data_IF_308561661976
#
_entry.id   IF_308561661976
#
_cell.length_a   1.000
_cell.length_b   1.000
_cell.length_c   1.000
_cell.angle_alpha   90.00
_cell.angle_beta   90.00
_cell.angle_gamma   90.00
#
_symmetry.space_group_name_H-M   'P 1'
#
loop_
_entity.id
_entity.type
_entity.pdbx_description
1 polymer ?
#
# COMPACT_ATOMS: atom_id res chain seq x y z
N UNK A 1 -11.57 -20.96 -23.33
CA UNK A 1 -11.92 -19.67 -22.64
C UNK A 1 -12.39 -19.75 -21.51
N UNK A 2 -11.41 -19.42 -20.61
CA UNK A 2 -12.12 -19.80 -18.72
C UNK A 2 -12.77 -18.47 -18.78
N UNK A 3 -13.90 -18.98 -18.19
CA UNK A 3 -14.72 -17.91 -17.18
C UNK A 3 -13.82 -17.38 -16.45
N UNK A 4 -13.54 -16.00 -16.17
CA UNK A 4 -12.87 -15.42 -15.18
C UNK A 4 -14.32 -15.61 -14.10
N UNK A 5 -13.93 -16.30 -13.12
CA UNK A 5 -15.35 -16.61 -11.62
C UNK A 5 -15.30 -14.59 -11.10
N UNK A 6 -16.13 -14.27 -10.82
CA UNK A 6 -15.94 -12.71 -10.38
C UNK A 6 -16.17 -13.24 -8.77
N UNK A 7 -15.45 -12.94 -8.15
CA UNK A 7 -14.96 -13.06 -6.92
C UNK A 7 -15.70 -11.77 -6.20
N UNK A 8 -16.59 -12.02 -5.54
CA UNK A 8 -17.58 -10.74 -5.12
C UNK A 8 -16.72 -11.01 -3.58
N UNK A 9 -16.30 -10.11 -3.45
CA UNK A 9 -15.77 -10.08 -1.85
C UNK A 9 -16.72 -9.32 -0.68
N UNK A 10 -16.62 -9.81 0.27
CA UNK A 10 -17.33 -9.60 1.50
C UNK A 10 -17.40 -7.87 1.68
N UNK A 11 -18.18 -7.39 2.55
CA UNK A 11 -18.19 -5.79 2.70
C UNK A 11 -16.86 -5.57 3.70
N UNK A 12 -16.81 -6.43 4.87
CA UNK A 12 -15.60 -6.70 5.58
C UNK A 12 -14.58 -6.70 4.70
N UNK A 13 -14.40 -7.67 4.07
CA UNK A 13 -13.29 -7.46 3.18
C UNK A 13 -12.58 -6.08 2.41
N UNK A 14 -14.09 -5.82 1.87
CA UNK A 14 -13.53 -4.39 1.40
C UNK A 14 -13.40 -3.27 2.77
N UNK A 15 -13.89 -3.40 3.40
CA UNK A 15 -13.01 -1.91 4.36
C UNK A 15 -12.61 -2.33 4.60
N UNK A 16 -11.84 -3.73 4.74
CA UNK A 16 -10.28 -4.27 5.49
C UNK A 16 -9.50 -3.28 4.37
N UNK A 17 -9.51 -3.80 2.91
CA UNK A 17 -8.55 -3.10 2.00
C UNK A 17 -8.68 -1.80 2.02
N UNK A 18 -9.90 -1.11 2.26
CA UNK A 18 -9.79 0.41 2.34
C UNK A 18 -8.80 1.01 3.19
N UNK A 19 -8.52 0.05 4.44
CA UNK A 19 -8.03 0.37 5.17
C UNK A 19 -5.84 0.48 5.14
N UNK A 20 -5.95 -0.96 3.79
CA UNK A 20 -4.79 -0.86 3.43
C UNK A 20 -3.62 -0.06 3.30
N UNK A 21 -2.33 0.29 3.66
CA UNK A 21 -1.48 1.32 3.27
C UNK A 21 -1.45 1.53 1.56
N UNK A 22 -0.65 2.17 1.29
CA UNK A 22 -0.64 2.55 -0.07
C UNK A 22 1.08 2.47 -0.19
N UNK A 23 1.06 1.10 -0.94
CA UNK A 23 2.56 0.98 -1.45
C UNK A 23 2.66 1.22 -2.88
N UNK A 24 4.15 1.75 -2.87
CA UNK A 24 4.46 2.47 -3.98
C UNK A 24 6.23 2.18 -4.08
N UNK A 25 6.50 1.36 -4.98
CA UNK A 25 7.90 1.06 -5.71
C UNK A 25 8.26 1.25 -7.05
N UNK A 26 9.51 1.83 -6.82
CA UNK A 26 10.45 2.63 -7.66
C UNK A 26 12.05 1.82 -7.57
N UNK A 27 12.21 1.22 -8.90
CA UNK A 27 13.84 0.81 -9.20
C UNK A 27 14.35 1.93 -10.18
N UNK A 28 15.22 2.41 -9.93
CA UNK A 28 16.24 3.03 -10.93
C UNK A 28 17.41 1.93 -10.67
N UNK A 29 18.63 2.80 -11.94
CA UNK A 29 19.52 2.04 -11.61
C UNK A 29 20.07 4.01 -11.29
N UNK A 30 21.53 3.87 -10.14
CA UNK A 30 22.62 4.93 -9.82
C UNK A 30 22.77 5.57 -11.53
N UNK A 31 22.96 7.24 -11.04
CA UNK A 31 23.49 8.16 -11.73
C UNK A 31 24.99 7.78 -13.05
N UNK A 32 25.91 6.94 -12.11
CA UNK A 32 27.19 6.13 -12.55
C UNK A 32 26.86 4.79 -12.67
N UNK A 33 25.43 4.14 -13.07
CA UNK A 33 25.51 2.61 -13.49
C UNK A 33 25.53 2.01 -12.67
N UNK A 34 26.39 2.15 -11.44
CA UNK A 34 27.16 1.15 -11.09
C UNK A 34 25.85 0.14 -10.03
N UNK A 35 24.93 0.82 -9.38
CA UNK A 35 24.06 0.62 -8.06
C UNK A 35 22.69 0.75 -9.18
N UNK A 36 21.48 -0.83 -8.78
CA UNK A 36 20.49 -0.51 -8.69
C UNK A 36 19.56 -0.09 -7.12
N UNK A 37 18.92 1.15 -7.34
CA UNK A 37 18.81 1.25 -6.21
C UNK A 37 17.01 1.14 -6.24
N UNK A 38 16.29 -0.09 -5.19
CA UNK A 38 15.11 -0.49 -5.27
C UNK A 38 14.52 0.54 -4.17
N UNK A 39 13.26 1.48 -4.01
CA UNK A 39 12.71 2.00 -3.03
C UNK A 39 11.52 1.87 -3.10
N UNK A 40 10.83 1.65 -1.87
CA UNK A 40 9.62 1.00 -1.57
C UNK A 40 9.36 2.34 -0.65
N UNK A 41 7.86 3.03 -0.77
CA UNK A 41 7.16 3.94 -0.18
C UNK A 41 6.20 3.50 0.83
N UNK A 42 5.94 3.23 1.68
CA UNK A 42 4.29 2.61 2.50
C UNK A 42 4.26 4.19 3.49
N UNK A 43 2.45 4.56 2.45
CA UNK A 43 1.73 5.54 3.04
C UNK A 43 0.88 5.54 3.80
N UNK A 44 0.96 5.30 5.24
CA UNK A 44 -0.66 5.41 6.20
C UNK A 44 -1.01 6.63 6.27
N UNK A 45 -2.60 6.39 5.87
CA UNK A 45 -3.51 7.88 5.99
C UNK A 45 -4.26 7.87 7.32
N UNK A 46 -3.87 8.37 8.52
CA UNK A 46 -4.93 8.11 9.58
C UNK A 46 -5.73 9.29 10.20
N UNK A 47 -6.37 10.04 10.64
CA UNK A 47 -7.07 10.62 11.30
C UNK A 47 -6.25 11.31 12.71
N UNK A 48 -6.29 12.60 12.80
CA UNK A 48 -5.40 13.19 13.58
C UNK A 48 -6.11 12.50 15.43
N UNK A 49 -6.88 12.30 15.27
CA UNK A 49 -7.45 11.53 16.65
C UNK A 49 -6.51 10.20 17.44
N UNK A 50 -6.32 9.79 16.10
CA UNK A 50 -5.48 8.62 16.24
C UNK A 50 -4.23 8.56 16.86
N UNK A 51 -3.47 9.33 16.62
CA UNK A 51 -2.07 10.01 16.92
C UNK A 51 -2.23 10.47 18.43
N UNK A 52 -3.17 11.44 18.58
CA UNK A 52 -3.96 12.21 20.19
C UNK A 52 -3.89 11.15 21.23
N UNK A 53 -4.59 9.35 20.48
CA UNK A 53 -5.21 8.57 21.41
C UNK A 53 -3.60 7.96 21.45
N UNK A 54 -2.99 7.68 20.92
CA UNK A 54 -1.81 6.60 20.83
C UNK A 54 -0.52 7.23 21.48
N UNK A 55 -0.39 8.28 21.63
CA UNK A 55 0.99 9.25 22.15
C UNK A 55 0.35 9.68 23.54
N UNK A 56 -0.82 10.14 23.86
CA UNK A 56 -1.22 10.55 25.12
C UNK A 56 -0.98 9.41 26.17
#
# INVERSE_FOLDING_TARGET
MEEQEKVVLSEKKIAQLSKQPIIESSVMRSQDGKWVVHKTTITDIKPVSYLEKVLS
#
